data_IF_406322283688
#
_entry.id   IF_406322283688
#
_cell.length_a   1.000
_cell.length_b   1.000
_cell.length_c   1.000
_cell.angle_alpha   90.00
_cell.angle_beta   90.00
_cell.angle_gamma   90.00
#
_symmetry.space_group_name_H-M   'P 1'
#
loop_
_entity.id
_entity.type
_entity.pdbx_description
1 polymer ?
#
# COMPACT_ATOMS: atom_id res chain seq x y z
N UNK A 1 -2.46 5.52 -22.82
CA UNK A 1 -1.89 5.80 -21.14
C UNK A 1 -1.04 6.32 -21.11
N UNK A 2 -0.88 7.52 -20.39
CA UNK A 2 0.39 8.30 -20.31
C UNK A 2 1.04 7.77 -18.58
N UNK A 3 2.06 7.76 -18.34
CA UNK A 3 2.52 6.78 -17.43
C UNK A 3 3.65 7.77 -16.97
N UNK A 4 3.82 8.52 -15.70
CA UNK A 4 4.82 8.33 -14.71
C UNK A 4 5.25 8.07 -13.60
N UNK A 5 6.23 7.59 -13.31
CA UNK A 5 6.80 7.05 -11.94
C UNK A 5 7.31 8.02 -11.34
N UNK A 6 6.85 8.79 -10.10
CA UNK A 6 7.41 9.98 -9.67
C UNK A 6 7.93 9.56 -7.73
N UNK A 7 8.76 9.98 -7.14
CA UNK A 7 8.97 10.17 -5.76
C UNK A 7 8.22 10.90 -5.44
N UNK A 8 7.80 10.68 -3.84
CA UNK A 8 6.71 11.77 -3.21
C UNK A 8 7.34 13.13 -3.29
N UNK A 9 8.95 13.14 -3.47
CA UNK A 9 9.34 14.60 -3.49
C UNK A 9 9.34 15.51 -4.85
N UNK A 10 9.17 14.75 -5.88
CA UNK A 10 8.71 14.91 -7.52
C UNK A 10 8.07 15.69 -7.66
N UNK A 11 6.70 15.32 -7.00
CA UNK A 11 5.29 15.56 -7.08
C UNK A 11 5.24 17.03 -7.28
N UNK A 12 5.48 17.90 -8.20
CA UNK A 12 5.04 19.50 -8.62
C UNK A 12 3.56 20.37 -8.71
N UNK A 13 3.12 18.64 -8.51
CA UNK A 13 1.32 19.19 -8.40
C UNK A 13 0.71 17.82 -8.61
N UNK A 14 -0.95 17.99 -8.05
CA UNK A 14 -1.65 16.84 -7.58
C UNK A 14 -2.13 16.37 -9.08
N UNK A 15 -1.61 15.14 -8.97
CA UNK A 15 -2.38 14.25 -10.12
C UNK A 15 -3.70 13.96 -10.58
N UNK A 16 -4.05 13.76 -11.62
CA UNK A 16 -5.70 13.38 -11.59
C UNK A 16 -5.77 12.22 -11.34
N UNK A 17 -4.99 11.21 -11.74
CA UNK A 17 -4.77 9.43 -10.66
C UNK A 17 -3.79 9.40 -10.35
N UNK A 18 -3.57 9.08 -9.23
CA UNK A 18 -2.57 8.61 -8.35
C UNK A 18 -2.56 6.78 -8.01
N UNK A 19 -1.78 6.09 -8.44
CA UNK A 19 -1.29 4.90 -7.75
C UNK A 19 -0.10 5.12 -6.77
N UNK A 20 -0.20 5.07 -5.70
CA UNK A 20 0.49 5.10 -4.74
C UNK A 20 0.98 3.86 -4.30
N UNK A 21 2.58 3.25 -4.60
CA UNK A 21 3.03 1.64 -4.33
C UNK A 21 4.15 1.81 -3.04
N UNK A 22 3.69 0.76 -2.43
CA UNK A 22 4.36 0.59 -1.09
C UNK A 22 4.19 -1.06 -0.94
N UNK A 23 5.34 -1.54 -1.66
CA UNK A 23 5.23 -3.41 -1.73
C UNK A 23 5.59 -3.62 -0.12
N UNK A 24 6.63 -3.44 0.57
CA UNK A 24 7.31 -3.94 1.59
C UNK A 24 7.54 -2.80 2.51
N UNK A 25 6.22 -2.39 3.62
CA UNK A 25 5.44 -3.20 3.43
C UNK A 25 3.55 -2.42 3.38
N UNK A 26 3.43 -1.23 3.46
CA UNK A 26 2.43 -0.21 4.08
C UNK A 26 1.21 -1.33 2.97
N UNK A 27 1.26 -1.43 2.02
CA UNK A 27 0.16 -1.71 1.22
C UNK A 27 -0.27 -3.36 1.13
N UNK A 28 0.73 -4.20 0.80
CA UNK A 28 0.53 -5.60 1.40
C UNK A 28 -0.04 -6.01 2.99
N UNK A 29 0.63 -4.99 3.90
CA UNK A 29 -0.56 -4.98 4.75
C UNK A 29 -1.79 -4.67 5.01
N UNK A 30 -2.00 -3.48 4.38
CA UNK A 30 -3.35 -3.16 3.73
C UNK A 30 -4.72 -4.09 3.20
N UNK A 31 -3.90 -4.96 2.44
CA UNK A 31 -4.48 -5.97 1.56
C UNK A 31 -4.97 -7.10 2.35
N UNK A 32 -3.72 -7.48 3.35
CA UNK A 32 -4.23 -8.47 4.13
C UNK A 32 -5.14 -8.09 5.21
N UNK A 33 -5.23 -6.86 5.82
CA UNK A 33 -5.97 -6.37 6.65
C UNK A 33 -7.32 -6.76 6.27
N UNK A 34 -7.77 -6.09 4.92
CA UNK A 34 -9.19 -6.26 4.12
C UNK A 34 -9.09 -7.93 4.12
N UNK A 35 -8.64 -8.33 3.69
CA UNK A 35 -8.66 -10.31 3.55
C UNK A 35 -8.87 -10.54 5.04
N UNK A 36 -8.55 -10.14 5.92
CA UNK A 36 -9.04 -10.93 7.54
C UNK A 36 -9.90 -9.93 8.05
N UNK A 37 -10.96 -9.43 7.02
CA UNK A 37 -12.38 -8.78 7.38
C UNK A 37 -12.26 -7.18 7.63
N UNK A 38 -11.65 -6.50 8.23
CA UNK A 38 -11.12 -4.55 8.08
C UNK A 38 -12.31 -4.06 7.17
N UNK A 39 -13.42 -3.65 7.97
CA UNK A 39 -14.07 -2.72 6.85
C UNK A 39 -13.26 -1.35 6.52
N UNK A 40 -12.24 -0.42 6.71
CA UNK A 40 -12.02 0.43 6.15
C UNK A 40 -10.52 0.51 6.92
N UNK A 41 -9.41 1.03 6.03
CA UNK A 41 -8.08 1.71 7.09
C UNK A 41 -8.44 3.16 6.85
N UNK A 42 -7.80 3.80 7.78
CA UNK A 42 -7.61 5.07 8.25
C UNK A 42 -6.02 5.10 8.24
N UNK A 43 -5.83 6.29 7.10
CA UNK A 43 -4.21 6.42 6.95
C UNK A 43 -3.68 7.93 7.86
N UNK A 44 -2.88 7.57 8.66
CA UNK A 44 -2.37 8.76 9.56
C UNK A 44 -1.21 9.10 9.35
N UNK A 45 -1.35 10.75 9.34
CA UNK A 45 0.04 11.41 8.56
C UNK A 45 0.95 10.90 9.73
N UNK A 46 0.73 10.98 11.58
CA UNK A 46 1.74 11.38 11.87
C UNK A 46 1.59 10.12 13.34
N UNK A 47 2.72 9.29 14.12
CA UNK A 47 2.27 8.61 15.23
C UNK A 47 0.96 9.13 16.51
N UNK A 48 1.67 10.69 16.69
CA UNK A 48 0.51 10.91 17.84
C UNK A 48 -1.14 11.43 17.06
N UNK A 49 -1.29 11.22 16.09
CA UNK A 49 -2.49 11.68 14.93
C UNK A 49 -3.13 9.92 14.91
N UNK A 50 -2.30 8.88 14.83
CA UNK A 50 -3.13 7.65 15.25
C UNK A 50 -3.31 7.46 16.66
N UNK A 51 -2.27 7.59 17.54
CA UNK A 51 -2.95 7.61 18.82
C UNK A 51 -4.22 7.94 19.31
N UNK A 52 -4.04 9.33 18.79
CA UNK A 52 -5.20 10.23 19.16
C UNK A 52 -6.77 9.46 18.37
N UNK A 53 -6.79 9.15 17.22
CA UNK A 53 -7.69 8.44 16.58
C UNK A 53 -8.05 7.14 17.56
N UNK A 54 -6.79 6.62 17.64
CA UNK A 54 -7.13 4.81 18.67
C UNK A 54 -7.50 5.28 19.71
N UNK A 55 -7.56 6.78 20.60
CA UNK A 55 -7.95 7.53 21.57
C UNK A 55 -9.39 7.56 21.70
N UNK A 56 -9.65 8.10 20.64
CA UNK A 56 -11.23 8.25 20.21
C UNK A 56 -12.09 7.00 19.95
N UNK A 57 -11.26 5.98 19.25
CA UNK A 57 -12.40 4.83 19.33
C UNK A 57 -11.35 3.76 19.56
N UNK A 58 -11.48 3.22 20.82
CA UNK A 58 -10.90 2.44 21.38
C UNK A 58 -11.06 1.36 20.59
N UNK A 59 -12.11 0.64 19.86
CA UNK A 59 -12.50 -0.41 19.26
C UNK A 59 -11.29 -0.65 17.82
N UNK A 60 -11.01 0.60 17.43
CA UNK A 60 -9.98 0.61 15.96
C UNK A 60 -8.85 -0.11 16.39
N UNK A 61 -8.37 -0.31 15.33
CA UNK A 61 -7.13 -1.08 15.35
C UNK A 61 -5.89 -0.26 14.90
N UNK A 62 -5.01 -0.08 16.03
CA UNK A 62 -3.92 0.50 15.46
C UNK A 62 -2.53 0.15 15.32
N UNK A 63 -1.93 0.67 13.77
CA UNK A 63 -0.89 -0.88 13.21
C UNK A 63 0.28 0.46 12.61
N UNK A 64 1.80 0.35 12.99
CA UNK A 64 2.86 1.16 12.71
C UNK A 64 3.83 0.43 12.31
N UNK A 65 4.90 0.98 11.66
CA UNK A 65 5.92 0.62 11.14
C UNK A 65 7.01 0.83 12.10
N UNK A 66 8.15 -0.20 11.77
CA UNK A 66 9.08 -0.81 13.25
C UNK A 66 9.17 -1.33 14.61
N UNK A 67 9.59 -1.11 15.68
CA UNK A 67 9.18 -2.08 17.08
C UNK A 67 7.91 -1.70 17.47
N UNK A 68 7.42 -2.76 18.05
CA UNK A 68 6.26 -2.14 18.97
C UNK A 68 6.34 -0.94 19.82
N UNK A 69 4.90 -0.81 20.19
CA UNK A 69 5.06 0.80 20.58
C UNK A 69 3.70 0.50 21.51
N UNK A 70 3.62 0.93 22.98
CA UNK A 70 2.50 1.55 23.80
C UNK A 70 1.54 2.47 22.59
N UNK A 71 0.15 1.88 23.08
CA UNK A 71 -1.09 2.21 22.03
C UNK A 71 -1.41 1.84 20.46
N UNK A 72 -0.33 0.94 20.18
CA UNK A 72 -0.31 0.20 18.90
C UNK A 72 -0.28 -0.83 19.37
N UNK A 73 -1.68 -1.95 18.33
CA UNK A 73 -2.30 -2.94 18.78
C UNK A 73 -1.48 -4.07 17.90
N UNK A 74 -0.41 -3.52 16.72
CA UNK A 74 0.52 -4.17 16.19
C UNK A 74 1.27 -3.45 15.47
N UNK A 75 2.60 -4.23 15.08
CA UNK A 75 3.26 -3.17 13.57
C UNK A 75 2.55 -4.15 12.20
N UNK A 76 3.05 -3.13 11.48
CA UNK A 76 3.23 -3.19 10.12
C UNK A 76 4.02 -4.16 9.11
N UNK A 77 3.12 -5.49 9.63
CA UNK A 77 3.68 -6.75 9.24
C UNK A 77 2.65 -7.95 8.50
N UNK A 78 3.00 -8.31 7.11
CA UNK A 78 1.77 -9.43 6.57
C UNK A 78 1.54 -10.32 7.43
N UNK A 79 3.04 -10.78 7.40
CA UNK A 79 3.21 -12.25 8.33
C UNK A 79 2.52 -12.29 9.96
N UNK A 80 2.68 -11.01 10.62
CA UNK A 80 1.86 -10.51 11.72
C UNK A 80 0.52 -10.70 11.94
N UNK A 81 0.11 -9.98 10.86
CA UNK A 81 -1.74 -9.87 10.60
C UNK A 81 -2.66 -10.44 10.01
N UNK A 82 -1.66 -11.54 9.44
CA UNK A 82 -2.63 -12.62 8.45
C UNK A 82 -3.60 -13.54 9.63
N UNK A 83 -2.91 -13.51 10.68
CA UNK A 83 -3.39 -14.64 11.67
C UNK A 83 -4.59 -13.86 12.88
N UNK A 84 -4.56 -12.28 11.89
CA UNK A 84 -5.52 -11.66 13.30
C UNK A 84 -6.70 -11.80 12.57
N UNK A 85 -7.84 -11.59 13.79
CA UNK A 85 -9.16 -11.60 13.23
C UNK A 85 -9.65 -10.29 13.46
N UNK A 86 -9.87 -9.26 11.96
CA UNK A 86 -10.72 -8.28 11.95
C UNK A 86 -11.78 -7.74 11.50
N UNK A 87 -12.93 -8.88 11.55
CA UNK A 87 -14.04 -8.68 10.91
C UNK A 87 -14.47 -7.56 11.47
N UNK A 88 -14.79 -6.82 10.27
CA UNK A 88 -15.86 -5.21 10.55
C UNK A 88 -14.94 -4.02 11.66
N UNK A 89 -14.13 -4.36 11.62
CA UNK A 89 -13.03 -3.56 12.30
C UNK A 89 -12.29 -2.10 11.24
N UNK A 90 -12.05 -1.36 11.87
CA UNK A 90 -11.39 0.02 11.42
C UNK A 90 -10.10 -0.53 11.82
N UNK A 91 -9.01 -0.42 10.62
CA UNK A 91 -7.56 -0.28 11.16
C UNK A 91 -7.46 1.36 11.23
N UNK A 92 -6.06 1.65 11.96
CA UNK A 92 -5.68 2.86 11.45
C UNK A 92 -4.20 2.86 11.35
N UNK A 93 -3.50 2.79 9.96
CA UNK A 93 -2.04 2.76 9.81
C UNK A 93 -1.48 3.60 9.68
N UNK A 94 -0.16 3.95 10.62
CA UNK A 94 0.34 4.70 10.57
C UNK A 94 2.20 4.29 9.65
N UNK A 95 2.30 4.77 8.50
CA UNK A 95 4.13 4.15 8.01
C UNK A 95 4.94 4.95 7.87
N UNK A 96 6.03 4.94 7.13
CA UNK A 96 7.29 5.76 7.14
C UNK A 96 6.96 6.54 5.92
N UNK A 97 6.54 5.37 4.71
CA UNK A 97 6.74 5.89 3.31
C UNK A 97 5.28 6.16 2.96
N UNK A 98 4.66 4.58 2.93
CA UNK A 98 3.16 4.09 2.31
C UNK A 98 1.80 5.55 2.56
N UNK A 99 1.71 5.63 3.83
CA UNK A 99 0.71 6.99 4.22
C UNK A 99 0.87 7.88 3.84
N UNK A 100 2.16 8.40 3.70
CA UNK A 100 2.57 9.85 3.57
C UNK A 100 2.95 10.15 1.80
N UNK A 101 3.14 9.03 0.88
CA UNK A 101 2.57 9.11 -0.13
C UNK A 101 1.27 9.33 -0.68
N UNK A 102 0.53 8.35 0.03
CA UNK A 102 -1.26 8.73 0.25
C UNK A 102 -1.53 10.05 0.33
N UNK A 103 -1.40 10.65 1.72
CA UNK A 103 -1.86 11.72 2.11
C UNK A 103 -1.26 12.50 0.70
N UNK A 104 -0.21 12.76 0.50
CA UNK A 104 0.70 13.26 -0.36
C UNK A 104 -0.33 14.04 -1.62
N UNK A 105 -0.89 12.66 -2.11
CA UNK A 105 -2.11 12.98 -3.07
C UNK A 105 -3.52 12.96 -3.06
N UNK A 106 -3.77 13.18 -2.00
CA UNK A 106 -5.09 12.86 -1.38
C UNK A 106 -6.29 14.05 -2.15
N UNK A 107 -6.13 14.74 -2.72
CA UNK A 107 -6.42 15.48 -3.48
C UNK A 107 -6.65 15.36 -4.97
N UNK A 108 -6.30 14.25 -5.62
CA UNK A 108 -6.32 13.74 -6.58
C UNK A 108 -7.90 13.28 -6.97
N UNK A 109 -7.98 13.24 -8.15
CA UNK A 109 -9.49 12.59 -8.24
C UNK A 109 -9.77 11.00 -8.71
N UNK A 110 -8.45 10.48 -8.34
CA UNK A 110 -8.73 8.70 -7.95
C UNK A 110 -7.42 8.65 -7.24
N UNK A 111 -7.49 8.11 -5.88
CA UNK A 111 -6.20 7.75 -5.45
C UNK A 111 -6.27 5.63 -5.13
N UNK A 112 -4.80 4.91 -5.55
CA UNK A 112 -5.06 3.84 -5.33
C UNK A 112 -3.79 3.58 -4.61
N UNK A 113 -4.08 2.59 -3.53
CA UNK A 113 -2.65 1.87 -2.77
C UNK A 113 -2.45 0.83 -3.48
N UNK A 114 -1.55 0.51 -3.80
CA UNK A 114 -0.80 -0.93 -4.80
C UNK A 114 0.35 -1.83 -4.14
N UNK A 115 0.06 -3.07 -3.87
CA UNK A 115 1.68 -3.71 -4.18
C UNK A 115 1.15 -4.68 -5.16
N UNK A 116 1.84 -6.58 -5.18
CA UNK A 116 1.88 -7.00 -5.99
C UNK A 116 0.48 -7.84 -5.69
N UNK A 117 0.39 -8.02 -4.28
CA UNK A 117 -1.10 -8.82 -3.78
C UNK A 117 -2.43 -8.51 -4.50
N UNK A 118 -2.32 -7.12 -5.12
CA UNK A 118 -3.60 -6.56 -5.78
C UNK A 118 -3.46 -5.85 -6.92
N UNK A 119 -2.72 -6.30 -7.69
CA UNK A 119 -1.49 -5.98 -8.55
C UNK A 119 -2.58 -5.78 -10.08
N UNK A 120 -3.35 -6.79 -10.96
CA UNK A 120 -3.98 -7.41 -11.44
C UNK A 120 -5.49 -6.01 -11.30
N UNK A 121 -5.91 -6.06 -10.16
CA UNK A 121 -7.12 -5.65 -9.45
C UNK A 121 -7.01 -4.41 -10.00
N UNK A 122 -6.02 -3.82 -9.59
CA UNK A 122 -5.75 -2.67 -9.71
C UNK A 122 -5.50 -1.63 -11.34
N UNK A 123 -4.72 -2.94 -12.09
CA UNK A 123 -4.65 -3.04 -13.41
C UNK A 123 -6.04 -2.48 -14.00
N UNK A 124 -6.42 -3.49 -13.54
CA UNK A 124 -8.11 -3.76 -14.17
C UNK A 124 -8.59 -2.12 -14.15
N UNK A 125 -8.61 -2.32 -12.71
CA UNK A 125 -9.38 -0.65 -12.58
C UNK A 125 -8.88 0.70 -13.07
N UNK A 126 -7.72 0.72 -13.57
CA UNK A 126 -7.34 2.15 -14.27
C UNK A 126 -7.70 1.53 -15.68
N UNK A 127 -7.50 0.54 -16.24
CA UNK A 127 -8.05 0.03 -17.39
C UNK A 127 -9.79 0.68 -17.67
N UNK A 128 -10.70 -0.03 -16.46
CA UNK A 128 -12.28 0.18 -16.40
C UNK A 128 -11.84 1.90 -16.69
N UNK A 129 -11.67 2.53 -16.26
CA UNK A 129 -11.31 4.17 -15.92
C UNK A 129 -11.28 4.96 -17.47
N UNK A 130 -11.28 3.99 -18.60
CA UNK A 130 -10.46 5.04 -19.67
C UNK A 130 -8.82 5.39 -19.92
N UNK A 131 -8.12 5.15 -19.25
CA UNK A 131 -6.56 5.21 -19.35
C UNK A 131 -7.05 6.90 -19.10
N UNK A 132 -6.12 7.58 -18.75
CA UNK A 132 -5.65 9.05 -19.11
C UNK A 132 -4.16 9.03 -18.55
N UNK A 133 -3.91 10.38 -17.82
CA UNK A 133 -2.67 10.34 -17.24
C UNK A 133 -2.58 9.86 -15.82
N UNK A 134 -1.41 8.89 -15.47
CA UNK A 134 -1.29 8.12 -14.50
C UNK A 134 -0.14 8.28 -13.75
N UNK A 135 -0.09 8.74 -12.27
CA UNK A 135 1.19 8.87 -12.05
C UNK A 135 1.00 7.77 -10.79
N UNK A 136 2.33 7.25 -11.29
CA UNK A 136 2.85 6.20 -10.08
C UNK A 136 3.30 6.61 -8.80
N UNK A 137 2.94 6.55 -7.59
CA UNK A 137 3.85 7.64 -6.56
C UNK A 137 4.63 5.92 -6.12
N UNK A 138 6.17 6.37 -6.34
CA UNK A 138 7.02 5.18 -5.64
C UNK A 138 7.57 5.79 -4.52
N UNK A 139 6.92 5.00 -3.30
CA UNK A 139 7.52 5.72 -2.23
C UNK A 139 8.43 5.54 -1.18
N UNK A 140 9.24 4.79 -1.42
CA UNK A 140 10.54 3.81 -0.62
C UNK A 140 11.68 5.07 -1.56
N UNK A 141 12.80 5.41 -0.85
CA UNK A 141 13.96 5.51 -0.99
C UNK A 141 14.01 6.66 -2.05
N UNK A 142 13.32 7.85 -1.89
CA UNK A 142 13.18 8.97 -2.27
C UNK A 142 12.45 8.20 -3.85
N UNK A 143 11.62 8.21 -4.10
CA UNK A 143 11.20 7.21 -5.07
C UNK A 143 12.12 6.10 -6.37
N UNK A 144 13.21 5.34 -5.40
CA UNK A 144 14.15 4.90 -6.32
C UNK A 144 14.12 3.07 -5.61
N UNK A 145 12.69 3.35 -4.75
CA UNK A 145 12.85 1.76 -4.40
C UNK A 145 12.15 0.78 -5.37
N UNK A 146 13.44 -0.47 -5.52
CA UNK A 146 13.16 -1.29 -6.68
C UNK A 146 12.04 -2.09 -6.44
N UNK A 147 11.79 -2.68 -5.21
CA UNK A 147 10.25 -2.98 -5.24
C UNK A 147 8.78 -2.54 -5.71
N UNK A 148 9.29 -1.21 -5.39
CA UNK A 148 7.77 -0.78 -5.76
C UNK A 148 8.19 0.07 -7.04
N UNK A 149 8.83 0.56 -7.49
CA UNK A 149 9.37 0.90 -9.17
C UNK A 149 8.92 -0.92 -9.72
N UNK A 150 9.28 -1.79 -9.26
CA UNK A 150 8.93 -2.96 -10.13
C UNK A 150 7.30 -3.15 -10.55
N UNK A 151 6.52 -2.89 -9.10
CA UNK A 151 5.58 -3.39 -8.81
C UNK A 151 4.63 -2.30 -9.53
N UNK A 152 5.19 -0.78 -9.77
CA UNK A 152 4.79 -0.05 -10.28
C UNK A 152 4.73 0.05 -11.64
N UNK A 153 5.70 -0.50 -12.35
CA UNK A 153 5.79 -0.69 -14.32
C UNK A 153 5.12 -2.09 -14.30
N UNK A 154 5.25 -3.26 -13.56
CA UNK A 154 4.36 -4.36 -14.16
C UNK A 154 2.53 -3.87 -14.09
N UNK A 155 2.02 -3.08 -13.06
CA UNK A 155 0.66 -2.64 -13.14
C UNK A 155 0.42 -1.43 -14.23
N UNK A 156 1.29 -0.82 -14.41
CA UNK A 156 1.11 0.38 -15.72
C UNK A 156 1.19 -0.50 -16.99
N UNK A 157 1.75 -1.78 -17.21
CA UNK A 157 2.07 -2.37 -18.44
C UNK A 157 0.66 -2.78 -18.71
N UNK A 158 0.33 -3.82 -17.66
CA UNK A 158 -0.88 -4.75 -17.17
C UNK A 158 -2.48 -3.76 -17.90
N UNK A 159 -2.13 -2.42 -16.61
CA UNK A 159 -3.54 -1.44 -17.43
C UNK A 159 -3.48 -1.02 -18.84
N UNK A 160 -2.29 -1.27 -19.66
CA UNK A 160 -2.42 -1.15 -21.21
C UNK A 160 -2.64 -1.76 -21.81
N UNK A 161 -3.27 -3.27 -21.00
CA UNK A 161 -3.85 -3.89 -21.59
C UNK A 161 -2.50 -5.23 -22.29
N UNK A 162 -0.90 -5.19 -21.83
CA UNK A 162 0.00 -5.86 -22.17
C UNK A 162 -0.11 -7.30 -21.51
N UNK A 163 0.25 -8.40 -22.25
CA UNK A 163 0.56 -9.55 -21.42
C UNK A 163 1.70 -9.69 -21.13
N UNK A 164 2.51 -9.11 -19.89
CA UNK A 164 3.27 -9.14 -19.25
C UNK A 164 3.75 -10.37 -18.25
N UNK A 165 5.19 -10.85 -18.64
CA UNK A 165 5.27 -12.24 -17.54
C UNK A 165 6.00 -11.19 -16.26
N UNK A 166 5.27 -11.93 -14.98
CA UNK A 166 5.89 -11.02 -13.77
C UNK A 166 6.71 -11.71 -13.22
N UNK A 167 7.52 -12.39 -13.34
CA UNK A 167 8.98 -12.74 -12.76
C UNK A 167 9.91 -12.36 -12.71
N UNK A 168 10.34 -11.39 -13.87
CA UNK A 168 10.94 -10.38 -14.11
C UNK A 168 11.45 -9.40 -12.58
N UNK A 169 9.91 -9.14 -12.91
CA UNK A 169 9.33 -7.55 -11.77
C UNK A 169 9.63 -8.36 -10.31
N UNK A 170 9.00 -9.21 -10.18
CA UNK A 170 8.51 -10.58 -8.71
C UNK A 170 10.38 -10.21 -8.52
N UNK A 171 11.54 -11.06 -9.14
CA UNK A 171 12.78 -11.22 -9.25
C UNK A 171 13.46 -10.03 -8.84
N UNK A 172 13.09 -8.81 -9.32
CA UNK A 172 14.11 -7.45 -9.44
C UNK A 172 13.66 -6.93 -7.79
N UNK A 173 11.89 -7.11 -7.01
CA UNK A 173 11.72 -6.93 -5.63
C UNK A 173 12.03 -7.38 -5.14
N UNK A 174 12.11 -9.20 -5.06
CA UNK A 174 12.60 -10.09 -3.96
C UNK A 174 14.33 -9.86 -3.94
N UNK A 175 14.72 -9.48 -4.82
CA UNK A 175 16.86 -8.63 -4.81
C UNK A 175 16.60 -7.12 -4.50
N UNK A 176 15.28 -6.48 -4.38
CA UNK A 176 15.78 -5.09 -3.15
C UNK A 176 16.62 -4.94 -2.58
N UNK A 177 16.95 -4.21 -1.79
CA UNK A 177 17.33 -3.71 -0.38
C UNK A 177 16.53 -3.64 1.04
N UNK A 178 15.00 -3.78 0.13
CA UNK A 178 14.20 -3.39 1.16
C UNK A 178 13.86 -4.94 1.89
N UNK A 179 14.21 -6.00 0.62
CA UNK A 179 13.87 -7.64 0.92
C UNK A 179 15.45 -7.83 1.57
N UNK A 180 16.12 -7.35 1.54
CA UNK A 180 17.11 -8.20 2.28
C UNK A 180 17.10 -7.60 3.39
N UNK A 181 16.92 -6.27 3.79
CA UNK A 181 16.81 -5.55 4.76
C UNK A 181 16.11 -6.74 6.12
N UNK A 182 14.38 -6.95 5.15
CA UNK A 182 13.69 -7.79 5.93
C UNK A 182 13.96 -8.83 5.99
N UNK A 183 14.48 -9.93 5.50
CA UNK A 183 14.89 -10.99 5.07
C UNK A 183 16.37 -11.44 6.42
N UNK A 184 16.91 -10.53 6.57
CA UNK A 184 18.23 -10.33 7.56
C UNK A 184 17.66 -10.14 8.93
N UNK A 185 16.14 -9.55 9.07
CA UNK A 185 15.74 -8.43 10.35
C UNK A 185 16.02 -7.28 10.43
N UNK A 186 16.78 -6.79 10.14
CA UNK A 186 17.10 -5.28 10.22
C UNK A 186 16.22 -4.42 10.43
N UNK A 187 15.14 -4.69 9.90
CA UNK A 187 14.17 -3.83 9.91
C UNK A 187 13.25 -4.14 11.41
N UNK A 188 13.12 -3.48 12.56
CA UNK A 188 12.38 -3.43 13.91
C UNK A 188 10.29 -3.98 13.33
N UNK A 189 10.56 -4.76 14.08
CA UNK A 189 8.90 -5.51 13.81
C UNK A 189 8.37 -6.50 12.23
N UNK A 190 9.46 -6.81 11.60
CA UNK A 190 9.75 -7.45 10.91
C UNK A 190 9.29 -8.94 11.39
N UNK A 191 8.73 -9.63 9.94
CA UNK A 191 8.07 -11.29 10.65
C UNK A 191 9.17 -12.48 9.07
N UNK A 192 9.53 -13.30 9.26
CA UNK A 192 9.91 -14.26 8.58
C UNK A 192 9.45 -14.42 7.17
N UNK A 193 8.42 -14.20 7.06
CA UNK A 193 7.64 -14.45 5.79
C UNK A 193 6.97 -13.47 5.01
N UNK A 194 7.25 -12.19 6.08
CA UNK A 194 6.65 -10.75 5.28
C UNK A 194 7.51 -10.98 3.70
N UNK A 195 8.82 -10.91 3.61
CA UNK A 195 9.11 -10.95 2.26
C UNK A 195 8.80 -11.87 1.04
N UNK A 196 8.35 -13.06 1.53
CA UNK A 196 7.39 -13.93 0.63
C UNK A 196 5.88 -13.29 0.53
N UNK A 197 5.31 -13.21 1.51
CA UNK A 197 4.10 -12.59 1.65
C UNK A 197 3.97 -11.04 0.24
N UNK A 198 4.73 -10.24 0.74
CA UNK A 198 4.51 -9.02 -0.04
C UNK A 198 4.89 -9.16 -1.67
N UNK A 199 5.59 -10.32 -1.84
CA UNK A 199 5.55 -11.06 -3.47
C UNK A 199 4.55 -11.87 -3.90
N UNK A 200 3.54 -12.37 -3.50
CA UNK A 200 2.67 -13.08 -3.71
C UNK A 200 2.24 -11.87 -4.73
N UNK A 201 1.49 -12.71 -6.18
CA UNK A 201 1.18 -12.11 -7.06
C UNK A 201 -0.40 -11.97 -7.02
N UNK A 202 -1.07 -11.09 -7.25
CA UNK A 202 -2.76 -11.23 -7.44
C UNK A 202 -3.47 -12.08 -6.79
N UNK A 203 -2.89 -12.01 -5.18
CA UNK A 203 -3.37 -12.72 -3.60
C UNK A 203 -4.91 -12.24 -3.80
N UNK A 204 -5.00 -10.91 -4.30
CA UNK A 204 -6.47 -10.59 -3.48
C UNK A 204 -7.04 -9.78 -4.70
N UNK A 205 -8.97 -10.44 -5.17
CA UNK A 205 -9.27 -9.59 -6.36
C UNK A 205 -10.08 -8.37 -5.74
N UNK A 206 -9.14 -7.50 -5.23
CA UNK A 206 -9.80 -6.17 -5.23
C UNK A 206 -8.54 -5.54 -5.40
N UNK A 207 -9.21 -3.87 -6.17
CA UNK A 207 -8.45 -2.97 -5.83
C UNK A 207 -8.68 -2.26 -4.78
N UNK A 208 -7.28 -1.16 -3.78
CA UNK A 208 -7.58 -0.52 -3.00
C UNK A 208 -7.77 1.07 -3.33
N UNK A 209 -8.61 1.71 -2.67
CA UNK A 209 -9.24 2.92 -3.32
C UNK A 209 -9.17 3.80 -2.33
N UNK A 210 -8.17 4.92 -2.07
CA UNK A 210 -8.14 6.09 -1.16
C UNK A 210 -9.25 7.30 -1.09
N UNK A 211 -9.87 7.77 -0.34
CA UNK A 211 -10.99 8.54 -0.48
C UNK A 211 -10.88 9.49 0.70
N UNK A 212 -11.23 10.59 0.97
CA UNK A 212 -11.49 11.70 1.69
C UNK A 212 -12.80 11.55 2.64
N UNK A 213 -13.11 10.80 3.91
CA UNK A 213 -13.97 10.65 4.64
C UNK A 213 -13.95 11.56 6.04
N UNK A 214 -14.75 12.85 5.91
CA UNK A 214 -14.75 13.66 7.18
C UNK A 214 -13.50 13.78 7.58
N UNK A 215 -12.81 14.42 6.80
CA UNK A 215 -11.04 15.16 7.03
C UNK A 215 -10.12 13.66 6.89
N UNK A 216 -10.54 12.40 6.93
CA UNK A 216 -9.72 11.60 7.03
C UNK A 216 -9.28 10.86 5.74
N UNK A 217 -8.29 10.27 5.26
CA UNK A 217 -7.78 9.59 4.30
C UNK A 217 -8.05 8.19 4.64
N UNK A 218 -9.10 7.55 3.98
CA UNK A 218 -9.81 6.25 4.38
C UNK A 218 -9.34 5.29 2.80
N UNK A 219 -9.02 4.21 2.98
CA UNK A 219 -8.79 3.06 2.31
C UNK A 219 -9.94 2.31 2.08
N UNK A 220 -10.22 2.23 1.07
CA UNK A 220 -11.61 0.78 1.00
C UNK A 220 -10.93 0.02 0.21
N UNK A 221 -11.19 -1.43 0.17
CA UNK A 221 -11.30 -2.49 -1.19
C UNK A 221 -12.46 -2.20 -1.76
N UNK A 222 -12.36 -1.82 -3.03
CA UNK A 222 -12.89 -1.66 -4.45
C UNK A 222 -13.08 -3.40 -5.14
N UNK A 223 -14.00 -4.44 -5.21
CA UNK A 223 -14.21 -5.06 -6.25
C UNK A 223 -15.35 -4.93 -7.48
N UNK A 224 -14.73 -4.58 -8.50
CA UNK A 224 -15.97 -4.16 -10.00
C UNK A 224 -16.87 -5.29 -9.84
N UNK A 225 -17.80 -4.65 -10.14
CA UNK A 225 -19.26 -5.75 -10.36
C UNK A 225 -19.13 -6.76 -11.11
#
# INVERSE_FOLDING_TARGET
MDTRFLGIAELSATPSVAVVVDVMRAYTVAAWAFARGAEKIVLAGSLDEALALKGRHPDWVALKDGAPAPGFDAVNSPGQLRSRDLGGRTVVQKTTAGTVGALAVKDASLVLCAGFVVAEATARLLWERGGGDVTFVVTGEDGRADEDLACAQYIARRAAGEAVDAAPYLRRAGNSRAADELAEGVREGAHPDDVALCLELDRFPFAMVAAQEDSLMVVRPYTAP
#
